data_IF_076431544717
#
_entry.id   IF_076431544717
#
_cell.length_a   1.000
_cell.length_b   1.000
_cell.length_c   1.000
_cell.angle_alpha   90.00
_cell.angle_beta   90.00
_cell.angle_gamma   90.00
#
_symmetry.space_group_name_H-M   'P 1'
#
loop_
_entity.id
_entity.type
_entity.pdbx_description
1 polymer ?
#
# COMPACT_ATOMS: atom_id res chain seq x y z
N UNK A 1 -34.24 27.76 19.30
CA UNK A 1 -33.68 28.12 18.19
C UNK A 1 -32.74 26.65 17.64
N UNK A 2 -33.81 26.15 16.15
CA UNK A 2 -33.07 25.35 15.25
C UNK A 2 -32.05 25.52 14.61
N UNK A 3 -31.19 25.10 14.45
CA UNK A 3 -30.11 25.52 13.29
C UNK A 3 -30.50 25.03 12.04
N UNK A 4 -30.38 25.61 10.62
CA UNK A 4 -30.97 25.36 10.04
C UNK A 4 -29.90 24.11 8.90
N UNK A 5 -30.56 22.85 8.98
CA UNK A 5 -28.96 22.09 8.21
C UNK A 5 -29.35 22.20 7.15
N UNK A 6 -28.33 22.66 6.28
CA UNK A 6 -27.80 22.97 4.88
C UNK A 6 -28.00 21.52 4.01
N UNK A 7 -28.56 20.78 4.19
CA UNK A 7 -28.68 19.30 2.87
C UNK A 7 -28.37 20.00 1.90
N UNK A 8 -26.86 19.62 0.80
CA UNK A 8 -26.87 19.75 -0.17
C UNK A 8 -26.97 18.30 -0.60
N UNK A 9 -28.02 18.00 -1.94
CA UNK A 9 -27.99 17.34 -2.78
C UNK A 9 -27.09 16.82 -3.91
N UNK A 10 -26.57 16.03 -3.78
CA UNK A 10 -25.31 16.25 -5.05
C UNK A 10 -25.93 15.13 -6.14
N UNK A 11 -25.61 15.69 -7.41
CA UNK A 11 -25.73 15.16 -8.86
C UNK A 11 -25.98 13.69 -8.68
N UNK A 12 -26.50 13.41 -9.96
CA UNK A 12 -26.78 11.52 -9.93
C UNK A 12 -25.53 10.66 -10.59
N UNK A 13 -24.44 11.73 -10.85
CA UNK A 13 -23.12 11.40 -11.50
C UNK A 13 -21.84 10.68 -10.58
N UNK A 14 -22.45 9.84 -9.13
CA UNK A 14 -21.80 9.66 -8.22
C UNK A 14 -20.06 8.98 -8.63
N UNK A 15 -20.03 8.47 -9.75
CA UNK A 15 -19.11 7.83 -10.45
C UNK A 15 -17.82 9.32 -10.62
N UNK A 16 -18.14 10.35 -10.72
CA UNK A 16 -17.20 11.23 -10.12
C UNK A 16 -16.52 11.55 -9.06
N UNK A 17 -17.19 10.67 -7.77
CA UNK A 17 -16.67 11.19 -6.57
C UNK A 17 -16.25 9.78 -5.96
N UNK A 18 -16.89 8.47 -6.55
CA UNK A 18 -16.14 7.80 -6.55
C UNK A 18 -14.92 7.28 -6.78
N UNK A 19 -14.63 7.97 -7.95
CA UNK A 19 -13.24 7.71 -8.69
C UNK A 19 -12.11 8.08 -8.28
N UNK A 20 -12.21 8.87 -7.47
CA UNK A 20 -11.26 9.78 -6.87
C UNK A 20 -10.78 8.95 -5.45
N UNK A 21 -11.80 8.58 -4.48
CA UNK A 21 -12.07 7.72 -3.45
C UNK A 21 -11.61 6.49 -3.70
N UNK A 22 -11.81 5.84 -5.10
CA UNK A 22 -11.36 4.53 -5.07
C UNK A 22 -9.91 4.53 -5.80
N UNK A 23 -9.47 5.58 -6.42
CA UNK A 23 -8.01 6.00 -6.51
C UNK A 23 -7.20 6.62 -5.59
N UNK A 24 -7.66 7.25 -4.61
CA UNK A 24 -7.05 7.43 -3.24
C UNK A 24 -6.67 5.87 -2.47
N UNK A 25 -8.14 5.28 -2.10
CA UNK A 25 -7.74 3.91 -1.68
C UNK A 25 -7.11 2.64 -1.94
N UNK A 26 -6.98 2.87 -3.74
CA UNK A 26 -6.15 2.12 -4.09
C UNK A 26 -4.05 2.66 -4.34
N UNK A 27 -4.17 3.84 -4.10
CA UNK A 27 -2.87 4.57 -4.08
C UNK A 27 -2.43 4.40 -2.52
N UNK A 28 -2.88 4.50 -1.82
CA UNK A 28 -2.84 4.61 -0.34
C UNK A 28 -2.10 2.57 0.12
N UNK A 29 -3.36 2.16 -0.33
CA UNK A 29 -3.10 0.69 -0.43
C UNK A 29 -1.67 0.36 -1.13
N UNK A 30 -1.36 0.44 -2.38
CA UNK A 30 -0.09 0.13 -3.11
C UNK A 30 0.89 0.94 -2.08
N UNK A 31 1.02 2.29 -2.06
CA UNK A 31 1.89 2.86 -1.05
C UNK A 31 2.34 2.16 0.40
N UNK A 32 1.20 1.89 1.17
CA UNK A 32 1.39 1.33 2.26
C UNK A 32 2.20 -0.36 2.18
N UNK A 33 1.75 -0.74 1.24
CA UNK A 33 2.60 -2.41 1.01
C UNK A 33 3.74 -2.03 0.31
N UNK A 34 4.06 -1.11 -0.53
CA UNK A 34 5.42 -1.11 -1.32
C UNK A 34 6.15 -0.37 0.14
N UNK A 35 5.90 0.66 1.32
CA UNK A 35 6.27 1.13 2.39
C UNK A 35 6.94 -0.62 3.61
N UNK A 36 5.75 -1.49 3.39
CA UNK A 36 5.80 -2.30 4.37
C UNK A 36 7.02 -3.81 4.08
N UNK A 37 7.14 -3.76 2.50
CA UNK A 37 8.07 -4.37 1.59
C UNK A 37 9.34 -3.78 1.87
N UNK A 38 9.74 -2.70 1.98
CA UNK A 38 10.91 -1.74 1.79
C UNK A 38 11.21 -1.89 3.01
N UNK A 39 10.69 -1.46 4.00
CA UNK A 39 11.29 -1.54 5.77
C UNK A 39 12.06 -3.38 5.93
N UNK A 40 11.03 -4.27 5.50
CA UNK A 40 11.48 -5.38 6.04
C UNK A 40 12.52 -5.67 4.88
N UNK A 41 12.62 -5.33 3.85
CA UNK A 41 13.88 -5.11 2.85
C UNK A 41 15.14 -4.71 3.19
N UNK A 42 15.24 -3.84 3.97
CA UNK A 42 16.29 -2.84 4.77
C UNK A 42 16.45 -3.45 5.69
N UNK A 43 15.42 -4.26 6.51
CA UNK A 43 15.78 -5.20 7.96
C UNK A 43 16.47 -6.10 7.45
N UNK A 44 16.55 -6.90 6.51
CA UNK A 44 17.21 -8.05 6.21
C UNK A 44 18.69 -7.34 5.94
N UNK A 45 18.68 -6.18 4.90
CA UNK A 45 19.97 -5.70 4.76
C UNK A 45 21.06 -5.37 5.66
N UNK A 46 20.31 -4.56 6.86
CA UNK A 46 20.76 -4.11 8.11
C UNK A 46 21.48 -4.91 8.81
N UNK A 47 20.89 -5.84 8.80
CA UNK A 47 21.05 -7.15 9.97
C UNK A 47 22.47 -8.24 8.67
N UNK A 48 22.53 -8.10 7.95
CA UNK A 48 23.73 -8.50 6.86
C UNK A 48 25.03 -7.35 6.42
N UNK A 49 25.80 -7.34 7.01
CA UNK A 49 27.18 -7.09 7.35
C UNK A 49 28.15 -6.38 6.30
N UNK A 50 27.50 -7.47 4.68
CA UNK A 50 28.44 -7.48 3.34
C UNK A 50 27.82 -6.48 2.50
N UNK A 51 28.12 -5.28 1.51
CA UNK A 51 27.25 -4.68 0.75
C UNK A 51 27.27 -5.54 -0.33
N UNK A 52 28.08 -6.63 -1.15
CA UNK A 52 27.79 -7.08 -2.33
C UNK A 52 26.96 -8.69 -2.20
N UNK A 53 26.99 -9.03 -0.61
CA UNK A 53 25.70 -9.65 -0.45
C UNK A 53 24.61 -9.43 -0.15
N UNK A 54 23.83 -7.96 -0.35
CA UNK A 54 22.41 -7.51 0.02
C UNK A 54 22.05 -7.60 -1.46
N UNK A 55 22.42 -7.47 -2.37
CA UNK A 55 22.02 -7.00 -4.26
C UNK A 55 21.09 -8.50 -4.82
N UNK A 56 22.23 -9.58 -4.19
CA UNK A 56 22.28 -11.21 -4.37
C UNK A 56 21.18 -11.52 -3.56
N UNK A 57 21.17 -11.08 -2.45
CA UNK A 57 19.75 -11.53 -1.56
C UNK A 57 18.71 -11.11 -1.78
N UNK A 58 18.58 -9.24 -1.98
CA UNK A 58 17.38 -9.44 -2.53
C UNK A 58 16.78 -10.02 -3.36
N UNK A 59 17.81 -9.70 -4.91
CA UNK A 59 17.46 -10.05 -6.56
C UNK A 59 17.09 -11.80 -6.00
N UNK A 60 17.30 -12.76 -4.79
CA UNK A 60 16.44 -14.07 -4.78
C UNK A 60 15.17 -13.70 -4.22
N UNK A 61 15.44 -12.77 -2.76
CA UNK A 61 13.81 -12.99 -1.93
C UNK A 61 12.68 -12.26 -2.77
N UNK A 62 13.11 -11.59 -4.16
CA UNK A 62 11.97 -11.25 -5.06
C UNK A 62 11.62 -12.23 -6.00
N UNK A 63 12.62 -12.90 -5.96
CA UNK A 63 12.34 -14.09 -7.07
C UNK A 63 11.31 -15.21 -6.58
N UNK A 64 11.29 -15.41 -4.90
CA UNK A 64 11.01 -16.46 -4.26
C UNK A 64 9.61 -16.00 -3.85
N UNK A 65 9.26 -14.32 -3.84
CA UNK A 65 8.04 -13.86 -3.40
C UNK A 65 6.98 -13.85 -4.26
N UNK A 66 6.13 -15.02 -3.56
CA UNK A 66 4.65 -15.09 -3.91
C UNK A 66 3.43 -14.02 -3.63
N UNK A 67 2.26 -14.32 -4.83
CA UNK A 67 1.41 -13.53 -4.76
C UNK A 67 0.42 -13.75 -3.57
N UNK A 68 0.88 -15.10 -3.02
CA UNK A 68 0.05 -15.91 -1.69
C UNK A 68 1.45 -14.90 -0.74
N UNK A 69 2.53 -14.67 -0.44
CA UNK A 69 3.54 -13.96 0.92
C UNK A 69 2.48 -12.24 0.66
N UNK A 70 2.43 -11.83 -0.64
CA UNK A 70 1.10 -11.21 -0.72
C UNK A 70 0.06 -10.82 0.11
N UNK A 71 -0.73 -11.74 -0.16
CA UNK A 71 -1.81 -11.72 0.59
C UNK A 71 -1.94 -12.31 2.11
N UNK A 72 -1.00 -12.88 2.57
CA UNK A 72 -0.73 -13.04 4.02
C UNK A 72 -0.13 -11.75 4.42
N UNK A 73 0.60 -10.97 3.71
CA UNK A 73 0.84 -9.97 4.25
C UNK A 73 0.09 -8.69 4.46
N UNK A 74 -1.02 -8.21 3.86
CA UNK A 74 -2.28 -7.83 4.14
C UNK A 74 -3.05 -7.85 4.97
N UNK A 75 -3.33 -9.01 5.51
CA UNK A 75 -3.76 -9.41 6.27
C UNK A 75 -3.79 -9.84 7.72
N UNK A 76 -2.02 -9.24 8.15
CA UNK A 76 -1.44 -9.40 9.73
C UNK A 76 -1.51 -8.27 10.24
#
# INVERSE_FOLDING_TARGET
MHSEIKVIFMPANTTSILQPMNQRAFSTSKFYYLRNISHKAIAVIANDSSDRSKQSKLKSFWKGFTILDAIKNIHS
#
